data_IF_077149601016
#
_entry.id   IF_077149601016
#
_cell.length_a   1.000
_cell.length_b   1.000
_cell.length_c   1.000
_cell.angle_alpha   90.00
_cell.angle_beta   90.00
_cell.angle_gamma   90.00
#
_symmetry.space_group_name_H-M   'P 1'
#
loop_
_entity.id
_entity.type
_entity.pdbx_description
1 polymer ?
#
# COMPACT_ATOMS: atom_id res chain seq x y z
N UNK A 1 -4.83 9.79 4.97
CA UNK A 1 -3.63 9.34 4.52
C UNK A 1 -3.29 10.72 4.04
N UNK A 2 -2.09 10.69 3.68
CA UNK A 2 -0.83 11.53 3.33
C UNK A 2 -0.50 10.41 2.12
N UNK A 3 -0.05 11.22 0.57
CA UNK A 3 0.21 9.76 -0.17
C UNK A 3 1.54 10.32 -0.22
N UNK A 4 2.82 9.45 -0.31
CA UNK A 4 4.04 9.27 -0.61
C UNK A 4 4.81 8.98 -1.99
N UNK A 5 5.94 9.40 -2.74
CA UNK A 5 6.40 8.46 -3.49
C UNK A 5 8.03 8.30 -2.64
N UNK A 6 8.24 7.39 -2.57
CA UNK A 6 9.42 6.51 -1.94
C UNK A 6 10.67 5.86 -3.46
N UNK A 7 10.19 6.71 -4.72
CA UNK A 7 11.31 6.44 -5.95
C UNK A 7 11.31 4.54 -6.30
N UNK A 8 9.65 4.22 -5.65
CA UNK A 8 9.36 2.41 -6.16
C UNK A 8 9.74 2.49 -7.29
N UNK A 9 9.51 1.09 -8.02
CA UNK A 9 9.66 0.70 -9.42
C UNK A 9 8.66 -0.11 -9.37
N UNK A 10 7.87 -1.12 -10.49
CA UNK A 10 6.84 -2.34 -10.74
C UNK A 10 7.38 -3.14 -11.55
N UNK A 11 7.42 -4.68 -10.84
CA UNK A 11 8.23 -5.70 -11.26
C UNK A 11 7.42 -5.74 -13.31
N UNK A 12 6.54 -5.14 -13.21
CA UNK A 12 5.75 -5.55 -14.82
C UNK A 12 5.98 -3.83 -15.48
N UNK A 13 6.71 -3.46 -15.09
CA UNK A 13 7.46 -2.32 -16.20
C UNK A 13 9.10 -2.18 -16.20
N UNK A 14 9.81 -2.89 -15.20
CA UNK A 14 10.90 -2.84 -15.18
C UNK A 14 11.90 -4.22 -16.05
N UNK A 15 10.77 -5.35 -16.64
CA UNK A 15 10.60 -6.12 -17.48
C UNK A 15 11.05 -7.46 -16.28
N UNK A 16 10.83 -7.24 -15.10
CA UNK A 16 11.04 -8.55 -14.05
C UNK A 16 9.93 -9.68 -14.47
N UNK A 17 8.83 -9.05 -14.85
CA UNK A 17 7.33 -9.71 -14.57
C UNK A 17 6.94 -9.40 -16.16
N UNK A 18 7.23 -8.52 -16.47
CA UNK A 18 6.25 -7.76 -17.63
C UNK A 18 7.38 -6.32 -17.65
N UNK A 19 6.57 -6.17 -18.84
CA UNK A 19 7.01 -4.42 -19.69
C UNK A 19 5.80 -3.76 -20.04
N UNK A 20 5.93 -2.28 -19.85
CA UNK A 20 4.63 -0.91 -19.97
C UNK A 20 3.60 -1.41 -19.25
N UNK A 21 4.18 -2.16 -17.54
CA UNK A 21 2.90 -1.98 -16.73
C UNK A 21 1.36 -3.08 -17.32
N UNK A 22 0.60 -2.72 -16.26
CA UNK A 22 -0.90 -2.92 -16.86
C UNK A 22 -1.55 -2.03 -17.55
N UNK A 23 -2.32 -2.49 -18.64
CA UNK A 23 -3.34 -1.30 -19.07
C UNK A 23 -3.96 -0.50 -19.25
N UNK A 24 -4.44 -0.34 -17.40
CA UNK A 24 -4.99 1.26 -16.76
C UNK A 24 -4.14 2.04 -15.85
N UNK A 25 -2.44 1.57 -16.20
CA UNK A 25 -2.14 1.79 -14.91
C UNK A 25 -1.50 3.30 -15.18
N UNK A 26 -2.31 5.22 -14.56
CA UNK A 26 -1.46 5.63 -14.95
C UNK A 26 -1.29 6.33 -13.83
N UNK A 27 0.13 6.17 -13.52
CA UNK A 27 0.68 6.67 -12.03
C UNK A 27 0.55 8.54 -11.45
N UNK A 28 0.49 8.46 -12.88
CA UNK A 28 0.66 10.52 -13.12
C UNK A 28 -0.59 11.08 -12.54
N UNK A 29 -1.55 10.45 -12.69
CA UNK A 29 -3.25 10.71 -12.41
C UNK A 29 -3.08 10.83 -11.23
N UNK A 30 -2.51 9.98 -9.92
CA UNK A 30 -3.01 10.19 -8.71
C UNK A 30 -1.50 10.20 -7.98
N UNK A 31 -0.55 11.16 -8.25
CA UNK A 31 0.32 11.80 -7.81
C UNK A 31 -0.37 13.41 -7.45
N UNK A 32 -0.46 13.58 -6.31
CA UNK A 32 -0.61 14.88 -5.70
C UNK A 32 0.71 15.87 -5.74
N UNK A 33 0.35 17.33 -6.16
CA UNK A 33 1.77 18.02 -6.38
C UNK A 33 2.77 18.21 -5.43
N UNK A 34 2.51 17.47 -3.95
CA UNK A 34 3.52 17.34 -2.69
C UNK A 34 4.76 16.46 -3.04
N UNK A 35 3.85 15.39 -3.83
CA UNK A 35 4.13 14.20 -3.85
C UNK A 35 5.26 13.49 -4.92
N UNK A 36 6.80 13.83 -4.98
CA UNK A 36 7.70 13.42 -5.90
C UNK A 36 8.89 12.65 -5.08
N UNK A 37 9.08 12.31 -5.77
CA UNK A 37 9.90 11.17 -5.42
C UNK A 37 11.81 11.95 -5.42
N UNK A 38 11.57 13.07 -5.76
CA UNK A 38 13.06 13.67 -5.76
C UNK A 38 12.69 14.76 -4.39
N UNK A 39 11.37 15.10 -3.33
CA UNK A 39 11.87 15.09 -2.11
C UNK A 39 12.23 13.81 -0.93
N UNK A 40 12.35 14.20 0.20
CA UNK A 40 12.44 13.70 1.34
C UNK A 40 10.99 13.18 1.81
N UNK A 41 10.81 11.82 2.83
CA UNK A 41 9.22 11.51 2.67
C UNK A 41 8.81 12.92 3.97
N UNK A 42 9.69 12.92 5.08
CA UNK A 42 9.53 14.38 5.77
C UNK A 42 9.02 15.26 4.81
N UNK A 43 9.78 15.70 4.05
CA UNK A 43 9.38 16.81 2.86
C UNK A 43 7.98 16.79 2.38
N UNK A 44 7.62 15.89 1.88
CA UNK A 44 6.42 15.16 1.38
C UNK A 44 5.01 14.76 1.82
N UNK A 45 5.50 14.33 3.61
CA UNK A 45 4.71 14.71 4.77
C UNK A 45 4.46 15.76 5.18
N UNK A 46 5.11 16.93 5.31
CA UNK A 46 4.84 18.16 6.10
C UNK A 46 4.21 18.69 4.75
N UNK A 47 4.42 18.91 3.58
CA UNK A 47 3.51 19.35 2.40
C UNK A 47 2.16 18.74 2.28
N UNK A 48 1.95 17.63 2.56
CA UNK A 48 0.85 17.24 2.41
C UNK A 48 0.02 17.19 3.24
N UNK A 49 0.32 17.09 4.73
CA UNK A 49 0.19 17.95 5.99
C UNK A 49 -1.08 18.88 5.61
N UNK A 50 -0.36 20.08 5.16
CA UNK A 50 -0.15 21.01 4.59
C UNK A 50 -1.68 21.22 3.74
N UNK A 51 -1.46 20.77 2.45
CA UNK A 51 -2.04 20.88 1.67
C UNK A 51 -3.45 20.11 2.49
N UNK A 52 -3.91 19.01 2.78
CA UNK A 52 -5.08 18.64 4.03
C UNK A 52 -5.50 19.47 4.53
N UNK A 53 -4.64 20.07 5.17
CA UNK A 53 -5.15 21.09 6.31
C UNK A 53 -6.39 22.47 6.11
N UNK A 54 -6.36 22.49 4.66
CA UNK A 54 -7.27 23.52 3.94
C UNK A 54 -8.75 22.65 4.17
N UNK A 55 -8.71 21.59 4.38
CA UNK A 55 -9.93 20.60 4.21
C UNK A 55 -10.15 20.00 5.99
N UNK A 56 -8.97 19.44 6.04
CA UNK A 56 -9.01 18.56 7.51
C UNK A 56 -8.68 19.31 8.65
N UNK A 57 -9.25 20.60 9.27
CA UNK A 57 -8.65 21.58 9.80
C UNK A 57 -8.49 20.79 11.65
N UNK A 58 -8.94 19.99 11.49
CA UNK A 58 -8.83 19.68 13.10
C UNK A 58 -8.43 18.00 13.05
N UNK A 59 -7.16 17.63 12.17
CA UNK A 59 -6.53 16.52 11.67
C UNK A 59 -5.23 16.52 12.49
N UNK A 60 -4.62 15.61 13.45
CA UNK A 60 -4.05 16.22 14.13
C UNK A 60 -3.18 14.72 13.41
N UNK A 61 -3.42 13.55 13.39
CA UNK A 61 -2.72 12.42 13.03
C UNK A 61 -3.24 12.00 11.55
N UNK A 62 -2.10 11.56 11.02
CA UNK A 62 -1.87 11.06 9.45
C UNK A 62 -1.78 9.54 9.52
N UNK A 63 -1.90 8.94 8.88
CA UNK A 63 -1.06 7.38 7.73
C UNK A 63 -0.42 8.01 6.30
N UNK A 64 0.56 7.65 6.52
CA UNK A 64 1.32 7.98 5.71
C UNK A 64 1.67 6.58 4.31
N UNK A 65 1.37 7.36 2.85
CA UNK A 65 0.62 6.13 2.23
C UNK A 65 1.30 6.04 1.14
N UNK A 66 2.44 4.88 0.91
CA UNK A 66 2.97 4.51 0.13
C UNK A 66 2.07 4.05 -0.92
N UNK A 67 1.61 4.80 -2.09
CA UNK A 67 1.21 4.39 -3.07
C UNK A 67 1.41 4.52 -4.84
N UNK A 68 2.47 4.97 -4.95
CA UNK A 68 3.21 5.26 -6.13
C UNK A 68 3.95 3.53 -6.56
N UNK A 69 3.47 3.07 -7.75
CA UNK A 69 4.34 1.88 -7.88
C UNK A 69 3.76 0.32 -7.16
N UNK A 70 4.91 -0.55 -6.55
CA UNK A 70 4.60 -1.66 -5.92
C UNK A 70 5.31 -1.18 -4.61
N UNK A 71 4.80 -1.10 -3.68
CA UNK A 71 5.93 -0.24 -2.63
C UNK A 71 6.73 -1.24 -1.40
N UNK A 72 6.67 -2.52 -1.53
CA UNK A 72 7.37 -3.64 -1.46
C UNK A 72 8.01 -4.60 -2.55
N UNK A 73 8.36 -4.06 -3.56
CA UNK A 73 9.04 -3.92 -4.32
C UNK A 73 10.87 -3.38 -4.64
N UNK A 74 11.28 -3.74 -3.41
CA UNK A 74 12.65 -4.04 -2.91
C UNK A 74 13.30 -4.44 -1.53
N UNK A 75 14.31 -4.70 -1.62
CA UNK A 75 15.02 -5.30 -0.27
C UNK A 75 14.63 -5.08 0.78
N UNK A 76 14.17 -6.06 1.79
CA UNK A 76 13.95 -5.87 3.13
C UNK A 76 14.81 -4.47 3.65
N UNK A 77 15.81 -4.21 3.73
CA UNK A 77 16.46 -3.67 4.51
C UNK A 77 16.44 -1.87 3.51
N UNK A 78 16.12 -1.87 2.37
CA UNK A 78 15.44 -0.39 1.64
C UNK A 78 13.93 -0.36 2.18
N UNK A 79 13.18 -1.14 2.38
CA UNK A 79 11.64 -1.39 2.81
C UNK A 79 12.04 -0.55 4.51
N UNK A 80 12.79 -1.46 4.94
CA UNK A 80 12.92 -0.45 6.88
C UNK A 80 13.23 0.96 6.85
N UNK A 81 14.48 1.15 6.21
CA UNK A 81 14.35 2.01 6.08
C UNK A 81 13.68 3.80 6.15
N UNK A 82 13.11 3.27 4.58
CA UNK A 82 11.85 4.13 3.99
C UNK A 82 10.52 4.10 5.21
N UNK A 83 10.27 3.18 5.84
CA UNK A 83 8.81 3.11 6.55
C UNK A 83 9.42 3.61 7.88
N UNK A 84 10.90 3.32 8.48
CA UNK A 84 10.75 3.83 9.46
C UNK A 84 10.72 5.43 9.75
N UNK A 85 11.71 5.94 8.32
CA UNK A 85 11.63 7.23 8.45
C UNK A 85 10.48 8.00 8.31
N UNK A 86 10.00 7.34 7.53
CA UNK A 86 7.81 8.06 7.75
C UNK A 86 7.54 7.76 8.82
N UNK A 87 7.91 7.01 9.52
CA UNK A 87 7.31 6.90 11.05
C UNK A 87 7.99 7.76 12.44
N UNK A 88 9.01 8.03 11.51
CA UNK A 88 9.91 8.91 12.76
C UNK A 88 9.45 10.38 12.76
N UNK A 89 8.35 10.94 11.71
CA UNK A 89 7.63 11.85 11.54
C UNK A 89 6.38 12.33 12.67
N UNK A 90 6.53 12.84 13.62
CA UNK A 90 5.88 13.32 14.38
C UNK A 90 4.02 13.13 14.51
N UNK A 91 3.60 13.20 13.43
CA UNK A 91 2.01 13.06 13.09
C UNK A 91 1.58 12.01 12.50
N UNK A 92 3.09 11.45 12.01
CA UNK A 92 2.69 9.91 11.34
C UNK A 92 2.08 8.80 12.83
N UNK A 93 1.27 7.89 12.66
CA UNK A 93 0.42 7.24 13.68
C UNK A 93 0.66 5.55 12.67
N UNK A 94 0.47 5.89 11.51
CA UNK A 94 1.00 4.20 10.70
C UNK A 94 1.10 4.49 9.45
N UNK A 95 1.22 3.54 8.65
CA UNK A 95 1.59 3.70 7.02
C UNK A 95 0.25 2.38 6.84
N UNK A 96 -0.22 2.79 5.41
CA UNK A 96 -0.28 2.29 4.03
C UNK A 96 0.03 1.85 3.10
N UNK A 97 0.66 1.00 2.54
CA UNK A 97 1.40 0.08 1.89
C UNK A 97 0.65 -0.56 0.41
N UNK A 98 0.40 0.39 -0.40
CA UNK A 98 -0.20 0.23 -1.88
C UNK A 98 0.67 -0.84 -2.60
N UNK A 99 0.87 -1.93 -2.62
CA UNK A 99 1.51 -2.76 -3.65
C UNK A 99 1.13 -4.51 -4.26
N UNK A 100 1.18 -5.08 -5.11
CA UNK A 100 1.19 -6.24 -5.87
C UNK A 100 1.44 -6.71 -5.04
N UNK A 101 0.03 -8.47 -5.22
CA UNK A 101 0.72 -9.45 -4.51
C UNK A 101 1.65 -10.11 -4.49
N UNK A 102 2.59 -10.47 -5.87
CA UNK A 102 3.37 -10.89 -6.33
C UNK A 102 4.77 -10.37 -5.37
N UNK A 103 4.49 -8.84 -4.79
CA UNK A 103 5.73 -8.15 -4.49
C UNK A 103 6.09 -8.54 -2.71
N UNK A 104 5.35 -9.26 -2.48
CA UNK A 104 5.33 -9.49 -1.27
C UNK A 104 6.00 -10.61 -0.77
N UNK A 105 6.56 -11.90 0.34
CA UNK A 105 7.11 -12.60 0.66
C UNK A 105 7.39 -12.24 2.61
N UNK A 106 7.81 -13.86 3.14
CA UNK A 106 7.50 -14.02 4.43
C UNK A 106 8.55 -13.28 5.28
N UNK A 107 9.76 -12.42 4.75
CA UNK A 107 10.46 -11.96 5.39
C UNK A 107 9.95 -10.58 5.53
N UNK A 108 9.61 -9.99 4.48
CA UNK A 108 8.60 -8.70 4.46
C UNK A 108 7.74 -8.49 5.24
N UNK A 109 6.41 -9.63 5.11
CA UNK A 109 5.61 -9.98 6.24
C UNK A 109 5.98 -10.34 7.59
N UNK A 110 6.51 -10.77 8.03
CA UNK A 110 7.36 -10.65 9.07
C UNK A 110 7.78 -9.69 9.40
N UNK A 111 8.49 -8.54 9.03
CA UNK A 111 8.76 -7.46 9.53
C UNK A 111 7.96 -6.49 9.34
N UNK A 112 6.21 -6.38 8.91
CA UNK A 112 5.36 -5.44 9.10
C UNK A 112 4.87 -5.67 10.07
N UNK A 113 4.80 -7.57 9.98
CA UNK A 113 3.96 -7.27 11.53
C UNK A 113 4.75 -6.88 12.89
N UNK A 114 6.03 -6.72 12.82
CA UNK A 114 6.83 -6.53 14.06
C UNK A 114 6.72 -4.94 14.06
N UNK A 115 6.10 -4.57 12.51
CA UNK A 115 6.39 -2.69 13.12
C UNK A 115 4.77 -3.08 13.36
N UNK A 116 3.78 -3.17 13.05
CA UNK A 116 2.10 -3.36 13.87
C UNK A 116 2.11 -3.42 15.28
N UNK A 117 2.98 -4.69 15.37
CA UNK A 117 3.26 -4.85 17.02
C UNK A 117 4.02 -4.17 17.86
N UNK A 118 4.89 -3.32 17.50
CA UNK A 118 5.63 -2.45 17.54
C UNK A 118 7.28 -3.14 18.44
N UNK A 119 7.34 -4.25 18.26
CA UNK A 119 8.75 -4.82 18.22
C UNK A 119 9.79 -4.43 17.55
N UNK A 120 9.37 -4.16 15.94
CA UNK A 120 10.44 -3.52 15.16
C UNK A 120 11.09 -2.22 15.78
N UNK A 121 10.17 -1.27 16.55
CA UNK A 121 10.37 0.18 16.93
C UNK A 121 10.36 0.29 18.11
N UNK A 122 11.22 -0.07 18.89
CA UNK A 122 11.43 -0.52 20.67
C UNK A 122 11.29 1.10 20.85
N UNK A 123 9.94 1.46 21.45
CA UNK A 123 10.05 2.97 22.30
C UNK A 123 9.36 4.00 21.36
N UNK A 124 8.61 3.75 20.29
CA UNK A 124 8.13 4.29 19.49
C UNK A 124 6.26 4.62 19.98
N UNK A 125 6.43 5.55 20.11
CA UNK A 125 4.91 5.51 20.79
C UNK A 125 4.21 7.27 20.22
N UNK A 126 3.10 7.90 20.15
CA UNK A 126 2.33 8.64 19.98
C UNK A 126 1.70 8.98 20.78
N UNK A 127 1.04 10.55 21.26
CA UNK A 127 0.27 10.74 22.25
C UNK A 127 -0.72 10.80 21.18
N UNK A 128 -2.04 10.49 21.71
CA UNK A 128 -3.68 10.91 20.49
C UNK A 128 -4.91 11.71 21.07
N UNK A 129 -4.95 12.11 20.34
CA UNK A 129 -6.12 13.28 20.46
C UNK A 129 -7.31 12.77 21.22
N UNK A 130 -7.34 11.70 21.91
CA UNK A 130 -8.29 10.90 22.82
C UNK A 130 -7.33 11.13 24.42
N UNK A 131 -6.57 11.38 24.49
CA UNK A 131 -5.51 11.55 25.28
C UNK A 131 -4.76 10.05 25.85
N UNK A 132 -5.12 8.88 25.11
CA UNK A 132 -4.41 7.68 25.16
C UNK A 132 -2.57 7.80 24.44
N UNK A 133 -2.17 7.06 25.08
CA UNK A 133 -0.82 6.80 24.38
C UNK A 133 -0.75 5.60 23.76
N UNK A 134 -0.65 5.55 21.70
CA UNK A 134 -0.34 4.35 21.71
C UNK A 134 1.46 3.83 21.37
N UNK A 135 1.66 2.57 21.32
CA UNK A 135 3.01 1.98 21.44
C UNK A 135 3.27 1.27 20.28
N UNK A 136 2.39 1.25 19.40
CA UNK A 136 2.75 0.89 17.89
C UNK A 136 1.89 1.10 16.48
N UNK A 137 2.78 1.66 15.44
CA UNK A 137 2.02 2.11 14.63
C UNK A 137 0.74 1.38 13.90
N UNK A 138 -0.09 1.83 13.42
CA UNK A 138 -0.92 1.26 12.64
C UNK A 138 -0.40 0.61 11.04
N UNK A 139 -0.21 -1.06 10.40
CA UNK A 139 0.36 -0.76 9.94
C UNK A 139 -0.87 -1.49 8.60
N UNK A 140 -0.96 -1.48 7.50
CA UNK A 140 -2.10 -1.77 6.42
C UNK A 140 -1.11 -1.84 5.30
N UNK A 141 -1.54 -3.26 4.91
CA UNK A 141 -1.36 -3.78 3.43
C UNK A 141 -2.40 -3.55 2.22
N UNK A 142 -2.25 -2.72 1.20
CA UNK A 142 -3.04 -2.38 0.29
C UNK A 142 -2.68 -3.13 -0.75
N UNK A 143 -3.24 -4.41 -1.53
CA UNK A 143 -3.14 -4.89 -2.59
C UNK A 143 -3.86 -4.90 -3.90
N UNK A 144 -3.44 -4.24 -5.05
CA UNK A 144 -3.67 -4.22 -6.55
C UNK A 144 -4.32 -5.80 -6.67
N UNK A 145 -5.84 -6.01 -6.17
CA UNK A 145 -5.72 -7.59 -6.99
C UNK A 145 -6.24 -7.26 -8.61
N UNK A 146 -7.40 -6.26 -8.76
CA UNK A 146 -7.99 -6.06 -9.38
C UNK A 146 -9.07 -6.80 -10.06
N UNK A 147 -9.18 -7.73 -10.55
CA UNK A 147 -10.13 -9.03 -10.74
C UNK A 147 -10.29 -10.44 -10.13
N UNK A 148 -11.21 -10.93 -9.94
CA UNK A 148 -10.90 -12.45 -9.45
C UNK A 148 -10.72 -13.12 -10.54
N UNK A 149 -10.62 -13.09 -12.13
CA UNK A 149 -10.75 -13.28 -13.09
C UNK A 149 -9.36 -13.66 -13.80
N UNK A 150 -8.64 -14.90 -14.12
CA UNK A 150 -6.66 -14.59 -14.69
C UNK A 150 -7.12 -14.37 -16.15
N UNK A 151 -8.38 -14.48 -16.72
CA UNK A 151 -8.88 -14.14 -18.34
C UNK A 151 -8.21 -12.55 -18.31
N UNK A 152 -8.76 -12.01 -17.45
CA UNK A 152 -9.14 -10.74 -17.24
C UNK A 152 -7.79 -10.23 -16.96
N UNK A 153 -7.16 -10.46 -15.86
CA UNK A 153 -5.77 -10.20 -15.34
C UNK A 153 -4.47 -10.06 -16.27
N UNK A 154 -4.73 -11.33 -17.36
CA UNK A 154 -4.08 -11.52 -18.40
C UNK A 154 -4.05 -10.64 -19.79
N UNK A 155 -5.60 -9.99 -19.51
CA UNK A 155 -5.69 -9.14 -20.83
C UNK A 155 -5.22 -7.66 -20.24
N UNK A 156 -5.73 -7.68 -18.87
CA UNK A 156 -4.76 -6.28 -18.39
C UNK A 156 -3.50 -5.89 -18.29
N UNK A 157 -2.55 -7.28 -18.69
CA UNK A 157 -0.93 -7.44 -18.22
C UNK A 157 -0.85 -6.85 -17.02
N UNK A 158 -1.31 -8.02 -16.31
CA UNK A 158 -1.85 -7.74 -14.95
C UNK A 158 0.19 -8.67 -14.56
N UNK A 159 0.46 -9.57 -14.76
CA UNK A 159 1.55 -10.57 -14.39
C UNK A 159 1.57 -11.03 -13.41
N UNK A 160 0.32 -11.30 -12.71
CA UNK A 160 0.09 -12.40 -11.63
C UNK A 160 -1.25 -12.77 -11.50
N UNK A 161 -1.44 -14.10 -11.20
CA UNK A 161 -3.14 -14.71 -11.03
C UNK A 161 -3.73 -14.26 -10.17
N UNK A 162 -5.57 -14.95 -9.48
CA UNK A 162 -5.91 -14.42 -8.57
C UNK A 162 -5.26 -15.48 -7.33
N UNK A 163 -4.87 -16.77 -7.55
CA UNK A 163 -4.21 -17.84 -6.24
C UNK A 163 -3.30 -17.15 -5.72
N UNK A 164 -2.18 -16.16 -6.27
CA UNK A 164 -1.03 -15.20 -5.53
C UNK A 164 -1.66 -14.41 -5.13
N UNK A 165 -3.02 -13.47 -5.81
CA UNK A 165 -3.68 -12.50 -4.75
C UNK A 165 -3.94 -12.54 -3.66
N UNK A 166 -4.89 -14.08 -3.66
CA UNK A 166 -5.67 -14.66 -2.87
C UNK A 166 -4.44 -15.04 -1.18
N UNK A 167 -3.01 -16.06 -1.70
CA UNK A 167 -2.33 -16.46 -0.99
C UNK A 167 -1.90 -15.04 -0.38
N UNK A 168 -1.41 -13.70 -0.94
CA UNK A 168 -0.59 -12.76 -0.55
C UNK A 168 -1.63 -12.16 0.83
N UNK A 169 -2.75 -11.76 0.72
CA UNK A 169 -4.12 -11.76 1.30
C UNK A 169 -3.63 -12.41 2.82
N UNK A 170 -3.91 -13.90 2.45
CA UNK A 170 -3.98 -15.15 3.31
C UNK A 170 -2.61 -14.94 4.57
N UNK A 171 -1.45 -14.89 3.59
CA UNK A 171 -0.16 -14.35 4.46
C UNK A 171 -0.01 -13.63 5.26
N UNK A 172 -0.87 -12.15 5.08
CA UNK A 172 -0.82 -10.98 5.39
C UNK A 172 -1.62 -10.93 6.67
N UNK A 173 -3.01 -11.58 6.63
CA UNK A 173 -3.90 -11.48 7.42
C UNK A 173 -3.48 -12.84 8.95
N UNK A 174 -3.03 -13.49 8.09
CA UNK A 174 -2.52 -14.38 8.97
C UNK A 174 -1.50 -13.88 10.34
N UNK A 175 -0.51 -13.38 9.70
CA UNK A 175 0.18 -12.17 10.47
C UNK A 175 -0.56 -10.93 11.20
N UNK A 176 -1.86 -10.62 11.56
CA UNK A 176 -2.55 -10.14 12.13
C UNK A 176 -2.51 -8.77 11.69
N UNK A 177 -2.04 -8.43 10.44
CA UNK A 177 -1.62 -7.42 9.62
C UNK A 177 -3.28 -6.97 9.27
N UNK A 178 -3.68 -5.68 9.05
CA UNK A 178 -4.91 -5.12 8.45
C UNK A 178 -4.60 -5.01 7.05
N UNK A 179 -5.70 -6.05 6.05
CA UNK A 179 -5.38 -5.74 4.25
C UNK A 179 -6.76 -4.68 3.94
N UNK A 180 -6.15 -4.01 2.95
CA UNK A 180 -6.77 -3.85 2.03
C UNK A 180 -6.53 -4.29 0.43
N UNK A 181 -7.90 -4.88 -0.10
CA UNK A 181 -7.76 -5.26 -1.58
C UNK A 181 -8.81 -4.30 -2.50
N UNK A 182 -8.03 -3.87 -3.66
CA UNK A 182 -8.29 -2.96 -4.96
C UNK A 182 -8.69 -4.11 -6.02
N UNK A 183 -10.01 -3.56 -6.67
CA UNK A 183 -10.84 -4.26 -7.15
C UNK A 183 -11.43 -3.31 -8.60
N UNK A 184 -11.49 -3.77 -9.61
CA UNK A 184 -11.76 -2.87 -10.66
C UNK A 184 -12.52 -3.35 -11.50
N UNK A 185 -14.38 -3.14 -11.10
CA UNK A 185 -14.97 -3.38 -11.88
C UNK A 185 -15.41 -2.90 -13.36
N UNK A 186 -16.46 -3.01 -13.81
CA UNK A 186 -15.77 -3.64 -15.63
C UNK A 186 -14.52 -3.31 -16.32
N UNK A 187 -14.04 -3.95 -15.74
CA UNK A 187 -13.03 -4.01 -16.58
C UNK A 187 -13.53 -5.21 -18.34
N UNK A 188 -12.67 -4.58 -19.24
CA UNK A 188 -12.66 -5.26 -20.68
C UNK A 188 -12.89 -6.54 -20.55
N UNK A 189 -14.34 -7.12 -21.32
CA UNK A 189 -14.79 -8.48 -21.38
C UNK A 189 -15.07 -9.04 -19.87
N UNK A 190 -15.67 -8.51 -18.96
CA UNK A 190 -16.04 -8.78 -17.84
C UNK A 190 -17.37 -8.44 -17.58
N UNK A 191 -18.60 -9.33 -17.69
CA UNK A 191 -19.92 -9.31 -17.58
C UNK A 191 -20.26 -8.83 -16.21
N UNK A 192 -21.54 -8.23 -16.07
CA UNK A 192 -22.44 -7.48 -14.99
C UNK A 192 -22.44 -9.15 -13.85
N UNK A 193 -22.45 -10.48 -14.33
CA UNK A 193 -22.67 -11.40 -13.73
C UNK A 193 -21.72 -11.41 -13.41
N UNK A 194 -20.62 -11.67 -13.91
CA UNK A 194 -18.66 -11.89 -13.06
C UNK A 194 -18.38 -11.30 -12.25
N UNK A 195 -19.14 -9.40 -12.04
CA UNK A 195 -18.50 -8.28 -11.75
C UNK A 195 -19.49 -9.29 -9.69
N UNK A 196 -20.63 -9.73 -9.85
CA UNK A 196 -21.15 -9.94 -8.98
C UNK A 196 -20.56 -11.39 -8.16
N UNK A 197 -20.26 -12.36 -8.83
CA UNK A 197 -19.55 -13.40 -8.59
C UNK A 197 -18.61 -12.95 -7.80
N UNK A 198 -17.46 -12.52 -8.50
CA UNK A 198 -16.51 -11.72 -7.62
C UNK A 198 -16.36 -11.01 -6.05
N UNK A 199 -17.98 -10.08 -5.74
CA UNK A 199 -18.39 -9.93 -4.60
C UNK A 199 -18.45 -11.27 -3.76
N UNK A 200 -18.81 -12.89 -4.20
CA UNK A 200 -19.45 -13.70 -3.40
C UNK A 200 -17.26 -14.38 -3.16
N UNK A 201 -16.90 -14.34 -4.58
CA UNK A 201 -15.36 -14.93 -4.30
C UNK A 201 -14.24 -13.73 -3.05
N UNK A 202 -14.82 -12.58 -3.37
CA UNK A 202 -14.09 -12.02 -2.15
C UNK A 202 -14.48 -12.34 -0.48
N UNK A 203 -15.74 -12.77 -0.21
CA UNK A 203 -16.15 -13.04 0.88
C UNK A 203 -15.82 -14.17 1.41
N UNK A 204 -14.98 -15.06 0.78
CA UNK A 204 -14.54 -16.21 1.23
C UNK A 204 -12.81 -16.70 1.70
#
# INVERSE_FOLDING_TARGET
KIVLDAGFTCPNRDGTVGRGGCTYCDNAAFHPSYSTAGKSLHQQLDEGIEFHMVRYRTTEHYLAYFQSFSNTYAPLERLKVLYEEALSHPKVVGLVIGTRPDCVDEQKLDYLAALADGSAMPGWSRDMADGTVRHAPVVIVEYGIESCYDSTLRRINRGHDFVTARRAVEMTAARGIDVGAHFILGLPGETRQMMLESCAMINE
#
